data_IF_794009284509
#
_entry.id   IF_794009284509
#
_cell.length_a   1.000
_cell.length_b   1.000
_cell.length_c   1.000
_cell.angle_alpha   90.00
_cell.angle_beta   90.00
_cell.angle_gamma   90.00
#
_symmetry.space_group_name_H-M   'P 1'
#
loop_
_entity.id
_entity.type
_entity.pdbx_description
1 polymer ?
#
# COMPACT_ATOMS: atom_id res chain seq x y z
N UNK A 1 -4.85 -3.03 -7.86
CA UNK A 1 -4.90 -2.31 -6.94
C UNK A 1 -4.01 -1.71 -6.11
N UNK A 2 -2.61 -2.51 -6.03
CA UNK A 2 -1.39 -2.36 -5.19
C UNK A 2 -1.11 -0.66 -5.84
N UNK A 3 -0.93 -0.72 -7.27
CA UNK A 3 -0.47 0.26 -8.29
C UNK A 3 -1.20 1.70 -7.82
N UNK A 4 -2.57 1.48 -7.31
CA UNK A 4 -3.47 2.71 -7.38
C UNK A 4 -3.30 3.46 -5.93
N UNK A 5 -3.07 2.31 -5.05
CA UNK A 5 -2.65 3.01 -3.55
C UNK A 5 -1.54 3.40 -3.40
N UNK A 6 -0.55 2.84 -3.98
CA UNK A 6 0.82 3.15 -4.41
C UNK A 6 0.89 4.77 -4.90
N UNK A 7 0.24 5.21 -5.76
CA UNK A 7 -0.17 6.78 -6.35
C UNK A 7 -0.82 7.52 -5.56
N UNK A 8 -2.11 6.83 -4.70
CA UNK A 8 -2.70 7.80 -3.87
C UNK A 8 -1.68 8.02 -2.50
N UNK A 9 -0.74 7.25 -2.01
CA UNK A 9 0.28 7.37 -0.94
C UNK A 9 1.15 8.59 -1.48
N UNK A 10 1.40 7.89 -2.61
CA UNK A 10 2.59 9.04 -3.04
C UNK A 10 1.89 10.75 -2.98
N UNK A 11 0.80 10.92 -3.75
CA UNK A 11 0.04 11.74 -3.99
C UNK A 11 0.05 12.73 -3.04
N UNK A 12 -0.50 11.64 -1.25
CA UNK A 12 -0.66 12.19 -0.02
C UNK A 12 0.31 13.10 0.50
N UNK A 13 2.03 12.05 0.25
CA UNK A 13 3.25 12.82 0.55
C UNK A 13 3.44 13.94 0.27
N UNK A 14 3.33 13.87 -1.52
CA UNK A 14 3.87 15.15 -2.05
C UNK A 14 2.67 16.50 -1.72
N UNK A 15 1.61 15.84 -1.35
CA UNK A 15 1.13 17.45 -0.65
C UNK A 15 1.18 18.06 0.49
N UNK A 16 1.89 17.33 1.36
CA UNK A 16 2.06 17.21 2.78
C UNK A 16 2.72 18.92 2.82
N UNK A 17 2.45 20.12 4.01
CA UNK A 17 3.25 20.80 3.76
C UNK A 17 4.28 20.87 4.79
N UNK A 18 5.23 22.00 4.30
CA UNK A 18 6.51 22.22 4.73
C UNK A 18 6.65 21.97 6.50
N UNK A 19 5.68 22.38 7.13
CA UNK A 19 5.46 22.44 8.57
C UNK A 19 5.31 20.96 9.12
N UNK A 20 5.44 19.70 7.94
CA UNK A 20 4.78 18.55 8.51
C UNK A 20 3.02 18.35 8.14
N UNK A 21 2.85 16.93 8.73
CA UNK A 21 1.63 16.75 8.32
C UNK A 21 0.87 16.74 9.68
N UNK A 22 -0.45 17.26 9.08
CA UNK A 22 -1.46 16.83 10.54
C UNK A 22 -1.67 15.59 10.91
N UNK A 23 -2.59 15.70 11.99
CA UNK A 23 -3.61 14.53 12.79
C UNK A 23 -4.34 13.21 11.59
N UNK A 24 -4.62 14.73 10.65
CA UNK A 24 -5.61 13.94 9.50
C UNK A 24 -4.74 13.05 8.48
N UNK A 25 -4.12 14.19 7.62
CA UNK A 25 -2.91 13.54 6.94
C UNK A 25 -2.06 11.91 7.14
N UNK A 26 -1.87 12.07 9.08
CA UNK A 26 -1.57 10.80 9.14
C UNK A 26 -2.14 9.69 9.14
N UNK A 27 -3.69 9.91 9.69
CA UNK A 27 -4.78 8.69 9.76
C UNK A 27 -4.50 8.53 8.23
N UNK A 28 -4.87 9.33 7.18
CA UNK A 28 -4.56 8.66 6.00
C UNK A 28 -3.68 7.82 4.99
N UNK A 29 -2.67 8.36 5.44
CA UNK A 29 -1.11 7.94 5.58
C UNK A 29 -0.98 6.34 6.08
N UNK A 30 -1.44 6.37 7.38
CA UNK A 30 -1.60 4.92 7.94
C UNK A 30 -2.13 4.16 7.43
N UNK A 31 -3.59 4.63 6.74
CA UNK A 31 -5.00 3.99 6.24
C UNK A 31 -4.40 3.31 4.85
N UNK A 32 -3.48 3.93 4.18
CA UNK A 32 -2.98 3.98 3.04
C UNK A 32 -1.90 2.76 3.27
N UNK A 33 -1.03 2.74 3.88
CA UNK A 33 0.05 1.81 4.61
C UNK A 33 -0.39 0.44 4.68
N UNK A 34 -1.27 0.39 5.90
CA UNK A 34 -1.99 -0.91 6.34
C UNK A 34 -2.83 -1.46 4.93
N UNK A 35 -3.57 -0.75 3.95
CA UNK A 35 -4.60 -1.06 2.85
C UNK A 35 -3.20 -1.91 1.92
N UNK A 36 -1.89 -0.81 1.74
CA UNK A 36 -0.88 -1.65 1.20
C UNK A 36 -0.15 -2.73 1.75
N UNK A 37 -0.22 -3.08 2.69
CA UNK A 37 0.62 -3.74 3.53
C UNK A 37 -0.39 -5.45 3.55
N UNK A 38 -1.80 -5.09 3.64
CA UNK A 38 -2.89 -6.04 3.45
C UNK A 38 -2.99 -7.03 1.91
N UNK A 39 -2.77 -5.53 1.03
CA UNK A 39 -2.75 -6.48 -0.53
C UNK A 39 -1.72 -7.16 -0.40
N UNK A 40 -0.08 -6.61 -0.46
CA UNK A 40 0.83 -6.92 -0.95
C UNK A 40 0.60 -8.69 0.05
N UNK A 41 0.84 -8.42 0.91
CA UNK A 41 0.38 -10.14 1.87
C UNK A 41 -0.24 -10.90 1.24
N UNK A 42 -1.44 -10.76 0.99
CA UNK A 42 -2.26 -11.53 0.17
C UNK A 42 -1.58 -11.84 -1.49
N UNK A 43 -1.36 -10.79 -2.37
CA UNK A 43 -0.44 -11.10 -3.18
C UNK A 43 0.69 -11.90 -3.38
N UNK A 44 1.70 -12.17 -2.68
CA UNK A 44 2.39 -12.97 -1.67
C UNK A 44 2.03 -14.45 -1.84
N UNK A 45 0.77 -14.46 -1.27
CA UNK A 45 0.07 -16.21 -0.66
C UNK A 45 -0.34 -16.15 -2.42
N UNK A 46 -0.45 -15.61 -2.85
CA UNK A 46 -1.07 -15.80 -4.46
C UNK A 46 -0.16 -16.14 -5.09
N UNK A 47 1.26 -15.73 -5.37
CA UNK A 47 1.92 -15.92 -5.99
C UNK A 47 2.58 -17.57 -5.99
N UNK A 48 2.74 -17.60 -4.34
CA UNK A 48 3.01 -18.43 -3.85
C UNK A 48 2.25 -19.95 -4.29
N UNK A 49 1.36 -20.15 -3.77
CA UNK A 49 0.54 -21.08 -4.36
C UNK A 49 0.64 -21.06 -5.86
N UNK A 50 0.49 -20.20 -6.75
CA UNK A 50 0.87 -20.25 -8.49
C UNK A 50 2.02 -21.12 -8.48
N UNK A 51 2.96 -20.23 -7.99
CA UNK A 51 4.18 -21.56 -8.50
C UNK A 51 4.28 -22.74 -7.64
N UNK A 52 4.01 -23.29 -6.78
CA UNK A 52 3.32 -24.49 -6.81
C UNK A 52 2.89 -25.40 -7.54
N UNK A 53 1.74 -24.54 -8.33
CA UNK A 53 0.84 -25.21 -9.10
C UNK A 53 1.76 -25.54 -10.64
N UNK A 54 2.91 -24.42 -10.77
CA UNK A 54 3.57 -24.43 -11.97
C UNK A 54 4.63 -25.56 -11.82
N UNK A 55 5.16 -25.87 -10.37
CA UNK A 55 5.98 -26.63 -9.99
C UNK A 55 5.64 -28.54 -10.09
N UNK A 56 4.34 -28.59 -9.98
CA UNK A 56 3.72 -29.69 -9.83
C UNK A 56 3.21 -30.21 -11.32
#
# INVERSE_FOLDING_TARGET
EIRRLSRLFSRCVAQLPPTGPSTEDLREIHRLLYGLHAILTLHFAQEDELYSLLAA
#
